data_IF_833838177212
#
_entry.id   IF_833838177212
#
_cell.length_a   1.000
_cell.length_b   1.000
_cell.length_c   1.000
_cell.angle_alpha   90.00
_cell.angle_beta   90.00
_cell.angle_gamma   90.00
#
_symmetry.space_group_name_H-M   'P 1'
#
loop_
_entity.id
_entity.type
_entity.pdbx_description
1 polymer ?
#
# COMPACT_ATOMS: atom_id res chain seq x y z
N UNK A 1 -10.67 15.78 -5.69
CA UNK A 1 -10.05 14.67 -5.76
C UNK A 1 -8.49 14.57 -5.37
N UNK A 2 -7.44 13.32 -5.34
CA UNK A 2 -6.47 13.06 -4.81
C UNK A 2 -6.37 13.45 -3.29
N UNK A 3 -7.11 13.71 -2.86
CA UNK A 3 -7.03 13.52 -0.80
C UNK A 3 -7.78 12.33 -0.15
N UNK A 4 -7.09 11.63 1.05
CA UNK A 4 -7.92 10.83 1.74
C UNK A 4 -8.59 11.75 2.62
N UNK A 5 -10.32 10.75 2.88
CA UNK A 5 -11.03 10.92 3.76
C UNK A 5 -10.54 11.84 4.68
N UNK A 6 -9.33 11.37 5.76
CA UNK A 6 -8.94 12.50 7.02
C UNK A 6 -8.63 13.88 6.58
N UNK A 7 -8.49 14.14 4.92
CA UNK A 7 -8.10 15.71 4.67
C UNK A 7 -8.79 16.47 3.81
N UNK A 8 -10.34 15.55 3.85
CA UNK A 8 -11.47 16.20 3.24
C UNK A 8 -12.15 17.28 3.80
N UNK A 9 -12.34 18.55 2.95
CA UNK A 9 -13.27 19.95 3.61
C UNK A 9 -14.63 19.99 3.75
N UNK A 10 -14.67 18.50 3.32
CA UNK A 10 -16.99 18.47 3.82
C UNK A 10 -17.31 18.50 4.87
N UNK A 11 -18.09 19.45 5.29
CA UNK A 11 -18.69 19.56 6.24
C UNK A 11 -19.69 18.00 7.10
N UNK A 12 -19.79 17.43 5.51
CA UNK A 12 -20.57 16.08 5.95
C UNK A 12 -20.59 15.30 4.88
N UNK A 13 -20.16 13.59 5.31
CA UNK A 13 -20.15 12.45 4.69
C UNK A 13 -20.81 12.45 4.16
N UNK A 14 -20.31 11.93 2.78
CA UNK A 14 -21.37 11.87 1.31
C UNK A 14 -21.13 10.16 1.52
N UNK A 15 -22.62 9.50 1.70
CA UNK A 15 -22.08 7.86 1.18
C UNK A 15 -21.90 7.45 -0.23
N UNK A 16 -20.48 6.70 -0.62
CA UNK A 16 -20.27 6.02 -1.66
C UNK A 16 -21.55 4.92 -2.70
N UNK A 17 -22.16 4.74 -1.72
CA UNK A 17 -23.31 3.69 -3.06
C UNK A 17 -24.53 4.27 -3.57
N UNK A 18 -24.73 5.25 -2.13
CA UNK A 18 -26.46 5.81 -2.71
C UNK A 18 -26.34 7.33 -2.92
N UNK A 19 -25.10 8.39 -2.24
CA UNK A 19 -25.09 9.58 -2.85
C UNK A 19 -25.64 10.32 -1.75
N UNK A 20 -26.25 10.22 -0.46
CA UNK A 20 -26.80 11.04 -0.14
C UNK A 20 -25.87 11.19 1.22
N UNK A 21 -26.20 11.95 2.25
CA UNK A 21 -25.67 12.48 3.41
C UNK A 21 -25.63 11.31 4.24
N UNK A 22 -24.89 11.03 4.50
CA UNK A 22 -24.00 9.46 5.85
C UNK A 22 -22.97 8.71 5.15
N UNK A 23 -22.46 7.93 6.43
CA UNK A 23 -21.05 7.48 6.58
C UNK A 23 -21.53 6.18 5.64
N UNK A 24 -20.80 5.51 4.50
CA UNK A 24 -21.44 4.57 3.71
C UNK A 24 -21.55 2.97 4.77
N UNK A 25 -21.13 3.47 5.71
CA UNK A 25 -21.45 2.49 6.96
C UNK A 25 -22.67 2.21 7.61
N UNK A 26 -23.66 3.31 7.52
CA UNK A 26 -24.90 3.34 7.70
C UNK A 26 -26.24 3.46 6.22
N UNK A 27 -25.56 2.94 5.88
CA UNK A 27 -26.50 3.11 4.45
C UNK A 27 -27.38 1.79 4.41
N UNK A 28 -28.47 1.92 4.31
CA UNK A 28 -29.76 1.15 4.24
C UNK A 28 -30.59 1.19 3.11
N UNK A 29 -30.20 2.20 1.89
CA UNK A 29 -30.73 2.15 0.38
C UNK A 29 -30.01 1.05 -0.34
N UNK A 30 -30.82 0.35 -0.76
CA UNK A 30 -30.74 -0.62 -2.36
C UNK A 30 -30.16 0.41 -3.46
N UNK A 31 -29.94 1.25 -3.61
CA UNK A 31 -30.17 2.22 -4.84
C UNK A 31 -29.10 2.75 -4.89
N UNK A 32 -28.24 2.24 -6.12
CA UNK A 32 -26.54 2.95 -6.62
C UNK A 32 -26.47 3.65 -7.26
N UNK A 33 -26.72 5.04 -6.48
CA UNK A 33 -25.59 6.33 -6.87
C UNK A 33 -24.40 6.78 -7.33
N UNK A 34 -24.00 6.85 -8.10
CA UNK A 34 -22.16 7.58 -8.19
C UNK A 34 -22.76 9.39 -8.53
N UNK A 35 -21.71 9.29 -7.09
CA UNK A 35 -22.06 10.88 -6.98
C UNK A 35 -20.92 11.77 -8.25
N UNK A 36 -19.67 10.75 -8.88
CA UNK A 36 -19.21 11.68 -9.54
C UNK A 36 -19.96 11.94 -10.78
N UNK A 37 -20.29 11.01 -11.67
CA UNK A 37 -21.28 11.24 -12.82
C UNK A 37 -22.28 11.06 -12.27
N UNK A 38 -23.22 11.05 -11.25
CA UNK A 38 -24.83 10.98 -11.02
C UNK A 38 -25.40 9.92 -11.78
N UNK A 39 -25.09 8.91 -12.18
CA UNK A 39 -25.73 7.60 -12.68
C UNK A 39 -26.09 6.92 -11.57
N UNK A 40 -27.60 6.45 -11.56
CA UNK A 40 -28.24 5.18 -11.19
C UNK A 40 -27.19 3.97 -11.08
N UNK A 41 -26.78 3.83 -12.24
CA UNK A 41 -26.54 2.48 -12.73
C UNK A 41 -25.72 1.75 -11.83
N UNK A 42 -24.20 2.23 -11.36
CA UNK A 42 -23.31 2.13 -10.67
C UNK A 42 -23.13 3.08 -9.49
N UNK A 43 -22.66 2.67 -8.56
CA UNK A 43 -22.05 3.02 -7.10
C UNK A 43 -20.90 3.97 -7.45
N UNK A 44 -20.24 4.42 -6.13
CA UNK A 44 -18.81 6.05 -6.81
C UNK A 44 -17.55 4.91 -6.70
N UNK A 45 -17.49 3.61 -6.40
CA UNK A 45 -15.98 3.26 -7.06
C UNK A 45 -16.34 2.30 -7.80
N UNK A 46 -17.39 2.14 -8.53
CA UNK A 46 -17.41 1.63 -9.67
C UNK A 46 -16.06 1.69 -10.38
N UNK A 47 -15.50 1.03 -11.07
CA UNK A 47 -14.40 1.51 -11.96
C UNK A 47 -14.43 1.71 -13.63
N UNK A 48 -15.36 1.31 -13.79
CA UNK A 48 -16.93 1.57 -15.26
C UNK A 48 -17.32 3.04 -15.24
N UNK A 49 -17.07 3.58 -13.97
CA UNK A 49 -17.27 4.88 -13.92
C UNK A 49 -16.38 5.97 -15.47
N UNK A 50 -17.04 6.91 -16.23
CA UNK A 50 -16.56 7.58 -17.01
C UNK A 50 -15.46 8.34 -16.15
N UNK A 51 -16.54 9.05 -15.07
CA UNK A 51 -15.78 10.45 -14.85
C UNK A 51 -14.10 9.71 -14.02
N UNK A 52 -14.73 8.67 -13.40
CA UNK A 52 -13.45 7.80 -12.42
C UNK A 52 -12.11 7.63 -13.55
N UNK A 53 -12.62 7.06 -15.19
CA UNK A 53 -11.77 6.79 -15.83
C UNK A 53 -10.70 8.45 -16.20
N UNK A 54 -11.50 9.24 -16.45
CA UNK A 54 -11.49 10.42 -17.00
C UNK A 54 -10.04 11.07 -15.66
N UNK A 55 -10.69 10.78 -14.42
CA UNK A 55 -9.78 11.50 -13.26
C UNK A 55 -8.58 10.30 -13.68
N UNK A 56 -8.28 8.96 -13.62
CA UNK A 56 -7.53 8.35 -13.70
C UNK A 56 -5.99 8.64 -14.99
N UNK A 57 -7.08 9.29 -16.41
CA UNK A 57 -6.35 9.54 -17.26
C UNK A 57 -5.55 11.09 -16.95
N UNK A 58 -5.77 11.94 -16.32
CA UNK A 58 -5.54 12.94 -15.61
C UNK A 58 -4.19 12.74 -14.88
N UNK A 59 -4.34 12.40 -13.84
CA UNK A 59 -3.26 11.57 -13.20
C UNK A 59 -2.09 11.11 -13.64
N UNK A 60 -2.59 10.40 -14.84
CA UNK A 60 -1.24 9.39 -15.32
C UNK A 60 -0.58 10.57 -16.26
N UNK A 61 -1.40 11.44 -16.93
CA UNK A 61 -0.81 12.69 -17.65
C UNK A 61 -0.23 13.64 -16.62
N UNK A 62 -0.37 13.84 -15.31
CA UNK A 62 0.09 14.79 -14.25
C UNK A 62 1.06 14.26 -13.56
N UNK A 63 1.61 12.87 -13.68
CA UNK A 63 2.55 12.41 -12.95
C UNK A 63 3.23 11.15 -14.12
N UNK A 64 4.05 11.37 -15.03
CA UNK A 64 5.12 10.23 -15.89
C UNK A 64 5.33 8.95 -15.17
N UNK A 65 5.56 9.17 -14.16
CA UNK A 65 5.72 8.35 -12.97
C UNK A 65 4.91 6.49 -13.28
N UNK A 66 3.54 7.54 -13.07
CA UNK A 66 2.64 6.29 -13.27
C UNK A 66 2.20 5.63 -14.40
N UNK A 67 3.12 6.13 -16.00
CA UNK A 67 2.91 5.68 -16.84
C UNK A 67 4.41 4.88 -17.68
N UNK A 68 5.33 4.79 -16.59
CA UNK A 68 6.96 4.17 -16.65
C UNK A 68 6.54 3.00 -16.23
N UNK A 69 7.46 2.00 -16.95
CA UNK A 69 7.32 0.64 -16.82
C UNK A 69 8.11 0.41 -15.40
N UNK A 70 7.60 -0.81 -14.97
CA UNK A 70 8.11 -0.79 -13.28
C UNK A 70 9.26 -1.42 -13.10
N UNK A 71 9.34 -2.47 -14.11
CA UNK A 71 10.52 -3.57 -14.58
C UNK A 71 11.07 -3.18 -15.41
N UNK A 72 12.40 -3.37 -15.87
CA UNK A 72 13.07 -3.29 -16.84
C UNK A 72 12.76 -4.18 -17.91
N UNK A 73 12.09 -3.43 -18.85
CA UNK A 73 11.83 -4.82 -20.20
C UNK A 73 12.88 -5.14 -20.97
N UNK A 74 13.24 -6.27 -21.46
CA UNK A 74 14.12 -7.06 -22.38
C UNK A 74 14.44 -5.65 -23.58
N UNK A 75 14.05 -4.25 -23.49
CA UNK A 75 14.84 -3.64 -24.56
C UNK A 75 16.01 -2.90 -24.42
N UNK A 76 17.02 -2.58 -24.94
CA UNK A 76 18.47 -2.02 -24.10
C UNK A 76 18.64 -0.99 -23.71
N UNK A 77 18.09 -0.16 -23.72
CA UNK A 77 17.64 1.48 -23.24
C UNK A 77 17.04 1.04 -21.54
N UNK A 78 16.44 0.11 -21.04
CA UNK A 78 16.02 -0.58 -19.66
C UNK A 78 17.01 -0.25 -18.98
N UNK A 79 18.03 -0.83 -19.50
CA UNK A 79 19.36 -1.67 -18.80
C UNK A 79 20.16 -0.73 -18.41
N UNK A 80 20.05 -0.50 -16.91
CA UNK A 80 21.09 0.71 -16.51
C UNK A 80 22.51 -0.55 -16.66
N UNK A 81 23.24 -0.05 -17.20
CA UNK A 81 24.75 -0.19 -17.84
C UNK A 81 25.36 -0.59 -16.30
N UNK A 82 26.08 -1.56 -15.50
CA UNK A 82 26.30 -1.87 -14.88
C UNK A 82 27.24 -0.68 -15.04
N UNK A 83 28.14 -0.57 -14.19
CA UNK A 83 29.33 0.17 -14.00
C UNK A 83 30.43 -1.24 -13.80
N UNK A 84 31.41 -1.51 -15.21
CA UNK A 84 32.06 -2.32 -14.77
C UNK A 84 32.46 -3.24 -13.57
N UNK A 85 31.69 -4.25 -13.08
CA UNK A 85 32.41 -4.76 -11.56
C UNK A 85 33.38 -5.01 -11.61
N UNK A 86 34.00 -3.82 -10.37
CA UNK A 86 35.22 -4.07 -10.05
C UNK A 86 35.84 -5.10 -9.15
N UNK A 87 36.65 -5.67 -9.98
CA UNK A 87 37.20 -7.07 -10.32
C UNK A 87 37.38 -7.07 -8.61
N UNK A 88 37.27 -7.88 -7.87
CA UNK A 88 37.98 -8.26 -6.72
C UNK A 88 39.12 -8.07 -6.48
N UNK A 89 39.96 -6.51 -5.88
CA UNK A 89 41.10 -6.32 -6.11
C UNK A 89 41.85 -7.44 -4.85
N UNK A 90 42.97 -8.59 -5.20
CA UNK A 90 43.34 -8.99 -4.14
C UNK A 90 43.70 -8.23 -3.14
N UNK A 91 42.88 -8.33 -2.03
CA UNK A 91 43.58 -7.61 -0.70
C UNK A 91 44.40 -8.40 -0.22
N UNK A 92 45.62 -8.19 0.20
CA UNK A 92 46.95 -8.83 0.14
C UNK A 92 45.81 -9.79 2.28
N UNK A 93 46.79 -11.11 2.11
CA UNK A 93 46.05 -12.16 3.52
C UNK A 93 46.15 -11.12 4.47
N UNK A 94 45.13 -10.85 5.62
CA UNK A 94 45.41 -10.70 6.61
C UNK A 94 46.17 -10.80 7.59
N UNK A 95 47.50 -10.57 7.78
CA UNK A 95 48.34 -10.69 9.06
C UNK A 95 48.06 -11.56 10.15
N UNK A 96 48.53 -12.97 10.41
CA UNK A 96 48.01 -13.81 11.17
C UNK A 96 48.32 -13.35 12.68
N UNK A 97 47.56 -13.15 13.82
CA UNK A 97 48.10 -12.80 14.70
C UNK A 97 47.54 -13.95 15.66
N UNK A 98 48.06 -14.32 16.48
CA UNK A 98 47.85 -15.92 17.59
C UNK A 98 46.73 -15.66 17.82
N UNK A 99 46.18 -16.49 18.61
CA UNK A 99 44.48 -16.46 19.74
C UNK A 99 45.62 -16.87 20.57
N UNK A 100 45.30 -16.66 22.28
CA UNK A 100 44.83 -17.37 22.80
C UNK A 100 43.40 -16.97 23.77
N UNK A 101 42.84 -17.94 24.66
CA UNK A 101 41.42 -17.65 25.38
C UNK A 101 40.53 -18.40 24.85
N UNK A 102 40.39 -19.59 25.63
CA UNK A 102 39.28 -19.98 25.68
C UNK A 102 38.07 -19.54 27.01
N UNK A 103 36.90 -19.36 26.65
CA UNK A 103 35.99 -19.97 27.74
C UNK A 103 34.49 -19.88 27.08
N UNK A 104 34.13 -20.60 27.31
CA UNK A 104 32.37 -20.87 27.56
C UNK A 104 31.29 -20.23 26.89
N UNK A 105 29.88 -20.97 26.56
CA UNK A 105 29.18 -20.78 25.37
C UNK A 105 27.62 -20.23 27.14
N UNK A 106 26.97 -19.14 26.30
CA UNK A 106 25.65 -19.02 26.96
C UNK A 106 24.60 -18.38 25.88
N UNK A 107 24.49 -18.97 25.21
CA UNK A 107 22.95 -19.35 24.59
C UNK A 107 22.24 -17.86 24.84
N UNK A 108 21.27 -17.76 23.46
CA UNK A 108 20.10 -16.69 23.31
C UNK A 108 19.34 -17.22 23.59
N UNK A 109 18.06 -16.00 23.97
CA UNK A 109 16.77 -16.11 24.37
C UNK A 109 16.17 -16.44 23.11
N UNK A 110 15.38 -17.56 22.45
CA UNK A 110 14.21 -17.62 21.62
C UNK A 110 13.30 -16.89 22.08
N UNK A 111 11.80 -16.18 21.29
CA UNK A 111 10.89 -15.32 21.74
C UNK A 111 9.91 -16.50 22.92
N UNK A 112 9.40 -15.86 23.53
CA UNK A 112 8.37 -16.34 24.46
C UNK A 112 6.75 -16.07 23.51
N UNK A 113 6.85 -17.33 23.01
CA UNK A 113 5.30 -17.60 22.92
C UNK A 113 4.56 -17.95 24.53
N UNK A 114 3.86 -17.66 25.08
CA UNK A 114 2.44 -17.82 25.72
C UNK A 114 1.00 -16.94 25.05
N UNK A 115 0.00 -18.46 24.67
CA UNK A 115 -1.23 -18.04 24.80
C UNK A 115 -1.67 -18.54 26.39
N UNK A 116 -2.91 -18.00 26.70
CA UNK A 116 -4.02 -18.64 26.72
C UNK A 116 -4.77 -16.87 27.86
N UNK A 117 -5.61 -16.73 27.42
CA UNK A 117 -7.54 -17.31 27.18
C UNK A 117 -8.33 -15.90 27.22
N UNK A 118 -9.68 -15.92 27.34
CA UNK A 118 -10.40 -16.04 26.63
C UNK A 118 -11.72 -14.41 27.55
N UNK A 119 -12.79 -14.63 26.29
CA UNK A 119 -13.87 -13.75 26.67
C UNK A 119 -13.82 -12.52 27.55
N UNK A 120 -14.15 -11.48 26.65
CA UNK A 120 -15.24 -10.33 26.78
C UNK A 120 -16.68 -9.81 25.81
N UNK A 121 -17.70 -10.76 26.00
CA UNK A 121 -18.70 -10.64 24.94
C UNK A 121 -19.66 -9.46 25.55
N UNK A 122 -20.48 -8.94 25.32
CA UNK A 122 -21.73 -7.69 26.00
C UNK A 122 -21.29 -6.95 24.74
N UNK A 123 -22.72 -6.10 24.34
CA UNK A 123 -23.91 -6.60 23.21
C UNK A 123 -23.80 -5.85 22.17
N UNK A 124 -24.93 -5.99 21.42
CA UNK A 124 -25.79 -4.79 20.34
C UNK A 124 -27.20 -4.82 21.12
N UNK A 125 -27.44 -3.54 21.05
CA UNK A 125 -28.99 -2.95 20.97
C UNK A 125 -29.66 -3.16 20.08
N UNK A 126 -31.30 -3.25 20.86
CA UNK A 126 -32.38 -3.46 19.55
C UNK A 126 -33.11 -2.72 18.93
#
# INVERSE_FOLDING_TARGET
>A
YGHIARNCSATVDVCGTCSNQHRTTECTSRNMVCINCQSHHHTSWNRTCPDFTRQCELINEKFLENTMPYYLTETSWTHVNQPPRSTPTTYPAPCSTQSPGKRGPSSQPSPSNHATDPTHTIPYPR
#
